data_IF_877814334582
#
_entry.id   IF_877814334582
#
_cell.length_a   1.000
_cell.length_b   1.000
_cell.length_c   1.000
_cell.angle_alpha   90.00
_cell.angle_beta   90.00
_cell.angle_gamma   90.00
#
_symmetry.space_group_name_H-M   'P 1'
#
loop_
_entity.id
_entity.type
_entity.pdbx_description
1 polymer ?
#
# COMPACT_ATOMS: atom_id res chain seq x y z
N UNK A 1 -41.96 42.26 25.88
CA UNK A 1 -40.77 42.15 27.20
C UNK A 1 -39.78 41.38 26.21
N UNK A 2 -39.28 42.45 25.78
CA UNK A 2 -37.39 41.82 25.03
C UNK A 2 -36.83 41.78 26.15
N UNK A 3 -36.62 40.41 26.77
CA UNK A 3 -35.81 39.88 27.24
C UNK A 3 -34.16 39.88 26.88
N UNK A 4 -33.74 40.79 27.04
CA UNK A 4 -32.22 41.74 26.75
C UNK A 4 -31.38 40.59 27.36
N UNK A 5 -30.64 39.78 26.92
CA UNK A 5 -29.45 39.16 27.56
C UNK A 5 -28.92 39.89 28.22
N UNK A 6 -28.28 39.52 29.48
CA UNK A 6 -26.76 39.97 29.93
C UNK A 6 -25.65 40.41 28.65
N UNK A 7 -25.17 41.27 28.39
CA UNK A 7 -23.51 40.95 27.85
C UNK A 7 -22.76 40.32 28.22
N UNK A 8 -22.46 40.04 29.28
CA UNK A 8 -21.81 39.10 29.80
C UNK A 8 -22.23 37.07 29.78
N UNK A 9 -23.51 37.59 29.48
CA UNK A 9 -23.92 35.83 29.06
C UNK A 9 -23.28 35.92 27.48
N UNK A 10 -23.44 36.79 26.67
CA UNK A 10 -23.66 36.38 24.93
C UNK A 10 -21.99 36.25 25.17
N UNK A 11 -21.01 37.14 25.65
CA UNK A 11 -19.67 36.37 25.51
C UNK A 11 -19.23 35.48 26.11
N UNK A 12 -19.84 34.95 27.59
CA UNK A 12 -19.76 33.21 27.90
C UNK A 12 -20.05 32.32 26.98
N UNK A 13 -21.67 32.67 25.80
CA UNK A 13 -21.82 31.96 25.02
C UNK A 13 -20.61 31.59 23.89
N UNK A 14 -20.26 32.96 23.69
CA UNK A 14 -19.67 33.27 22.65
C UNK A 14 -18.16 32.58 22.79
N UNK A 15 -17.47 32.51 23.91
CA UNK A 15 -16.27 32.18 24.18
C UNK A 15 -16.74 30.17 24.50
N UNK A 16 -17.75 30.09 25.09
CA UNK A 16 -17.69 28.42 24.98
C UNK A 16 -17.94 27.92 23.53
N UNK A 17 -18.99 28.47 22.54
CA UNK A 17 -19.02 28.07 21.18
C UNK A 17 -17.78 27.93 20.24
N UNK A 18 -16.71 28.84 20.34
CA UNK A 18 -15.16 29.25 20.13
C UNK A 18 -14.58 27.98 20.69
N UNK A 19 -14.44 27.59 21.71
CA UNK A 19 -13.66 26.55 22.66
C UNK A 19 -14.35 25.17 22.22
N UNK A 20 -15.40 25.03 21.72
CA UNK A 20 -15.78 23.94 20.76
C UNK A 20 -15.62 23.41 19.71
N UNK A 21 -15.94 24.70 18.61
CA UNK A 21 -15.03 24.28 17.51
C UNK A 21 -13.43 24.41 17.56
N UNK A 22 -12.73 25.11 17.99
CA UNK A 22 -11.06 25.07 18.50
C UNK A 22 -11.14 23.50 18.52
N UNK A 23 -11.55 22.64 19.75
CA UNK A 23 -11.80 21.36 19.91
C UNK A 23 -12.29 20.33 19.31
N UNK A 24 -13.25 20.74 18.19
CA UNK A 24 -13.49 20.34 16.97
C UNK A 24 -12.61 19.87 15.77
N UNK A 25 -11.71 21.38 15.38
CA UNK A 25 -10.74 21.54 14.40
C UNK A 25 -9.88 20.44 15.49
N UNK A 26 -9.34 20.50 16.32
CA UNK A 26 -7.88 19.39 16.93
C UNK A 26 -8.30 18.25 16.57
N UNK A 27 -9.71 17.84 17.23
CA UNK A 27 -10.01 16.53 16.58
C UNK A 27 -10.28 15.87 15.24
N UNK A 28 -10.61 17.16 14.06
CA UNK A 28 -10.60 16.31 12.77
C UNK A 28 -8.69 16.44 12.48
N UNK A 29 -7.92 17.44 13.06
CA UNK A 29 -6.12 17.79 12.43
C UNK A 29 -5.93 16.43 13.29
N UNK A 30 -5.95 16.01 14.16
CA UNK A 30 -5.38 14.85 14.60
C UNK A 30 -5.65 13.16 14.13
N UNK A 31 -6.70 13.31 13.74
CA UNK A 31 -7.69 12.50 13.03
C UNK A 31 -7.00 12.00 11.71
N UNK A 32 -6.54 13.33 10.82
CA UNK A 32 -6.32 13.58 9.53
C UNK A 32 -4.48 13.34 9.74
N UNK A 33 -3.90 13.67 10.68
CA UNK A 33 -1.98 13.67 10.77
C UNK A 33 -2.27 11.77 10.87
N UNK A 34 -3.27 11.02 11.99
CA UNK A 34 -3.13 9.44 12.05
C UNK A 34 -3.19 9.36 10.61
N UNK A 35 -4.25 9.50 9.87
CA UNK A 35 -4.62 9.04 9.16
C UNK A 35 -3.64 8.84 7.54
N UNK A 36 -3.03 10.27 7.60
CA UNK A 36 -1.69 10.75 6.88
C UNK A 36 -0.64 9.84 7.21
N UNK A 37 -0.28 9.76 8.40
CA UNK A 37 0.87 8.53 8.62
C UNK A 37 0.88 7.30 8.63
N UNK A 38 -0.73 6.71 8.37
CA UNK A 38 -0.97 5.03 8.08
C UNK A 38 -1.25 4.73 6.89
N UNK A 39 -1.36 6.15 6.13
CA UNK A 39 -1.46 5.79 4.74
C UNK A 39 0.22 5.88 3.87
N UNK A 40 1.10 6.53 4.47
CA UNK A 40 2.53 6.93 4.48
C UNK A 40 3.05 5.65 4.45
N UNK A 41 2.70 4.84 5.57
CA UNK A 41 3.03 3.46 5.84
C UNK A 41 3.00 2.75 5.27
N UNK A 42 1.36 2.26 4.70
CA UNK A 42 0.79 1.68 3.96
C UNK A 42 1.95 1.53 2.46
N UNK A 43 1.76 3.01 1.62
CA UNK A 43 2.20 2.77 0.65
C UNK A 43 3.89 2.61 0.91
N UNK A 44 4.80 3.17 2.08
CA UNK A 44 5.80 2.37 2.51
C UNK A 44 5.93 1.16 2.42
N UNK A 45 4.66 -0.05 2.72
CA UNK A 45 4.91 -1.21 2.10
C UNK A 45 4.78 -1.84 1.34
N UNK A 46 3.78 -1.46 0.26
CA UNK A 46 3.28 -0.76 -0.82
C UNK A 46 4.44 -1.33 -1.93
N UNK A 47 5.28 0.06 -2.06
CA UNK A 47 6.51 0.22 -2.70
C UNK A 47 7.30 -0.78 -2.59
N UNK A 48 7.99 -0.78 -0.93
CA UNK A 48 8.58 -2.30 -1.02
C UNK A 48 8.26 -3.40 -1.47
N UNK A 49 7.42 -3.79 -1.22
CA UNK A 49 6.58 -5.54 -1.80
C UNK A 49 6.74 -5.17 -3.24
N UNK A 50 6.70 -4.41 -4.15
CA UNK A 50 6.81 -3.98 -5.45
C UNK A 50 8.10 -4.30 -5.69
N UNK A 51 9.04 -3.63 -5.32
CA UNK A 51 10.56 -3.58 -5.41
C UNK A 51 10.76 -5.07 -5.23
N UNK A 52 10.75 -5.67 -3.77
CA UNK A 52 10.98 -7.04 -3.54
C UNK A 52 10.16 -7.86 -5.06
N UNK A 53 9.27 -7.55 -5.57
CA UNK A 53 8.69 -8.51 -6.65
C UNK A 53 9.27 -8.22 -7.70
N UNK A 54 9.99 -7.11 -7.79
CA UNK A 54 10.29 -6.81 -9.21
C UNK A 54 11.80 -7.68 -9.39
N UNK A 55 12.46 -7.54 -8.23
CA UNK A 55 13.64 -8.01 -8.09
C UNK A 55 13.50 -9.69 -8.42
N UNK A 56 12.69 -10.35 -7.52
CA UNK A 56 12.18 -11.23 -7.18
C UNK A 56 12.06 -11.90 -8.77
N UNK A 57 11.30 -11.34 -9.72
CA UNK A 57 10.73 -12.06 -11.22
C UNK A 57 11.89 -11.81 -12.22
N UNK A 58 12.51 -10.58 -11.65
CA UNK A 58 13.81 -10.35 -12.84
C UNK A 58 14.96 -11.67 -12.66
N UNK A 59 14.99 -11.74 -11.27
CA UNK A 59 16.03 -12.77 -11.11
C UNK A 59 15.88 -14.28 -11.44
N UNK A 60 14.69 -14.34 -11.14
CA UNK A 60 14.01 -15.79 -11.83
C UNK A 60 13.78 -15.48 -12.94
N UNK A 61 13.46 -14.51 -14.24
CA UNK A 61 13.81 -14.69 -15.74
C UNK A 61 14.85 -14.90 -15.84
N UNK A 62 16.32 -14.08 -15.12
CA UNK A 62 17.55 -14.22 -15.93
C UNK A 62 17.65 -15.40 -15.57
N UNK A 63 17.54 -16.43 -14.69
CA UNK A 63 18.10 -17.75 -14.20
C UNK A 63 17.55 -18.42 -15.25
N UNK A 64 16.15 -18.27 -15.43
CA UNK A 64 15.42 -19.37 -16.51
C UNK A 64 16.40 -19.23 -18.08
N UNK A 65 16.81 -17.91 -18.22
CA UNK A 65 17.15 -17.45 -19.04
C UNK A 65 18.68 -18.71 -19.59
N UNK A 66 19.15 -18.61 -18.28
CA UNK A 66 20.67 -18.83 -18.38
C UNK A 66 20.35 -20.69 -18.27
N UNK A 67 19.57 -20.96 -17.75
CA UNK A 67 19.03 -22.39 -18.01
C UNK A 67 19.21 -22.79 -19.35
N UNK A 68 17.93 -22.10 -20.00
CA UNK A 68 17.70 -22.33 -21.06
C UNK A 68 19.15 -22.36 -22.47
N UNK A 69 20.02 -21.16 -22.59
CA UNK A 69 20.95 -21.20 -22.96
C UNK A 69 21.87 -22.57 -22.62
N UNK A 70 22.08 -22.46 -21.64
CA UNK A 70 22.89 -24.01 -21.20
C UNK A 70 22.38 -25.57 -22.02
N UNK A 71 20.85 -25.31 -21.72
CA UNK A 71 20.40 -26.31 -22.33
C UNK A 71 20.53 -26.54 -23.84
N UNK A 72 19.80 -24.98 -24.32
CA UNK A 72 20.32 -25.16 -26.24
C UNK A 72 21.87 -25.28 -26.75
N UNK A 73 22.45 -24.66 -25.70
CA UNK A 73 24.24 -24.69 -26.51
C UNK A 73 24.71 -25.84 -25.75
N UNK A 74 24.46 -26.50 -24.66
CA UNK A 74 24.88 -27.66 -24.16
C UNK A 74 26.76 -27.91 -24.12
N UNK A 75 26.99 -28.70 -24.60
CA UNK A 75 29.00 -28.11 -24.62
C UNK A 75 29.59 -27.20 -24.83
N UNK A 76 28.58 -26.60 -25.82
CA UNK A 76 29.42 -25.21 -26.73
C UNK A 76 28.87 -24.02 -25.50
N UNK A 77 28.14 -23.87 -24.49
CA UNK A 77 27.53 -22.89 -23.52
C UNK A 77 29.14 -22.23 -23.38
N UNK A 78 30.10 -23.17 -22.68
CA UNK A 78 31.58 -22.50 -22.85
C UNK A 78 31.54 -21.39 -23.30
N UNK A 79 31.58 -21.76 -24.72
CA UNK A 79 31.89 -20.70 -25.88
C UNK A 79 30.96 -19.39 -26.47
N UNK A 80 29.77 -19.56 -25.60
CA UNK A 80 28.90 -18.22 -25.62
C UNK A 80 29.19 -17.30 -24.98
N UNK A 81 28.97 -16.13 -25.99
CA UNK A 81 29.31 -14.55 -25.50
C UNK A 81 28.26 -14.29 -24.65
N UNK A 82 27.09 -14.74 -24.05
CA UNK A 82 25.72 -14.69 -23.78
C UNK A 82 25.86 -15.72 -22.29
N UNK A 83 27.03 -16.35 -21.91
CA UNK A 83 27.42 -17.04 -20.88
C UNK A 83 26.81 -15.82 -19.47
N UNK A 84 25.83 -15.98 -18.98
CA UNK A 84 26.16 -15.75 -17.42
C UNK A 84 27.02 -16.64 -16.25
N UNK A 85 28.18 -15.79 -15.73
CA UNK A 85 28.92 -16.33 -15.08
C UNK A 85 28.72 -16.98 -13.63
N UNK A 86 28.91 -18.36 -13.16
CA UNK A 86 28.97 -19.26 -12.26
C UNK A 86 28.51 -18.71 -11.11
N UNK A 87 29.69 -17.14 -10.85
CA UNK A 87 29.56 -16.25 -9.65
C UNK A 87 28.04 -15.51 -10.00
N UNK A 88 27.85 -15.05 -10.84
CA UNK A 88 26.44 -14.26 -11.07
C UNK A 88 25.21 -15.25 -11.04
N UNK A 89 25.19 -16.41 -11.40
CA UNK A 89 24.12 -17.67 -11.07
C UNK A 89 24.00 -17.71 -9.59
N UNK A 90 25.08 -17.92 -8.80
CA UNK A 90 25.05 -18.06 -7.52
C UNK A 90 24.60 -16.47 -6.88
N UNK A 91 24.95 -15.62 -6.88
CA UNK A 91 24.60 -14.24 -6.25
C UNK A 91 23.08 -13.95 -7.32
N UNK A 92 22.57 -14.40 -8.04
CA UNK A 92 21.26 -14.47 -8.36
C UNK A 92 20.40 -15.59 -7.56
N UNK A 93 20.48 -16.25 -7.27
CA UNK A 93 20.16 -17.55 -6.44
C UNK A 93 20.26 -17.15 -4.88
N UNK A 94 21.16 -16.42 -4.39
CA UNK A 94 20.78 -16.00 -3.09
C UNK A 94 20.30 -14.56 -3.01
N UNK A 95 19.94 -13.63 -4.25
CA UNK A 95 19.02 -12.75 -4.15
C UNK A 95 17.17 -13.08 -4.53
N UNK A 96 17.55 -14.52 -5.17
CA UNK A 96 15.95 -14.26 -5.11
C UNK A 96 15.38 -15.19 -3.58
N UNK A 97 16.34 -16.27 -2.93
CA UNK A 97 16.09 -16.69 -1.54
C UNK A 97 16.04 -15.14 -0.72
N UNK A 98 16.64 -14.42 -0.80
CA UNK A 98 16.72 -12.92 0.32
C UNK A 98 14.85 -12.36 0.01
N UNK A 99 14.84 -11.80 -1.15
CA UNK A 99 13.82 -11.28 -1.55
C UNK A 99 12.13 -12.01 -1.56
N UNK A 100 12.58 -13.52 -2.06
CA UNK A 100 11.53 -14.40 -1.46
C UNK A 100 11.22 -14.23 0.20
N UNK A 101 11.99 -14.43 1.11
CA UNK A 101 11.69 -14.19 2.20
C UNK A 101 11.57 -13.44 3.16
N UNK A 102 11.75 -11.81 2.22
CA UNK A 102 11.26 -10.50 2.55
C UNK A 102 9.90 -10.88 2.52
N UNK A 103 9.33 -11.84 1.06
CA UNK A 103 8.41 -11.29 0.44
C UNK A 103 7.14 -11.84 1.67
N UNK A 104 7.81 -13.07 1.57
CA UNK A 104 7.02 -14.14 2.56
C UNK A 104 6.70 -13.10 4.18
N UNK A 105 7.44 -12.64 4.54
CA UNK A 105 7.51 -11.66 5.81
C UNK A 105 6.51 -10.63 5.41
N UNK A 106 5.70 -10.09 4.41
CA UNK A 106 5.22 -8.82 4.28
C UNK A 106 3.71 -9.31 4.02
N UNK A 107 3.93 -10.42 3.45
CA UNK A 107 2.59 -10.70 3.12
C UNK A 107 1.47 -11.60 4.27
N UNK A 108 0.50 -11.39 4.21
CA UNK A 108 -0.62 -11.45 5.29
C UNK A 108 -1.08 -13.13 4.80
N UNK A 109 -0.88 -14.14 6.18
CA UNK A 109 -1.26 -15.06 5.82
C UNK A 109 -2.83 -15.62 5.65
N UNK A 110 -3.31 -14.63 6.81
CA UNK A 110 -5.09 -14.82 6.35
C UNK A 110 -5.48 -14.05 5.36
N UNK A 111 -5.01 -13.94 4.37
CA UNK A 111 -5.36 -13.07 3.20
C UNK A 111 -5.56 -14.40 2.29
N UNK A 112 -6.66 -14.92 1.30
CA UNK A 112 -6.38 -15.77 0.24
C UNK A 112 -5.79 -15.17 -1.10
N UNK A 113 -5.78 -13.93 -1.20
CA UNK A 113 -4.65 -13.46 -2.38
C UNK A 113 -3.64 -13.57 -2.56
N UNK A 114 -3.21 -13.26 -0.71
CA UNK A 114 -1.41 -13.20 -0.65
C UNK A 114 -0.98 -14.59 -0.74
N UNK A 115 -1.48 -15.93 -0.15
CA UNK A 115 -1.59 -17.00 -0.07
C UNK A 115 -1.19 -18.00 -1.16
N UNK A 116 -1.97 -17.52 -2.41
CA UNK A 116 -1.85 -17.63 -3.91
C UNK A 116 -1.01 -16.86 -4.39
N UNK A 117 -0.64 -15.81 -3.92
CA UNK A 117 0.69 -15.04 -4.99
C UNK A 117 1.54 -16.54 -4.54
N UNK A 118 2.13 -16.29 -2.92
CA UNK A 118 2.96 -17.07 -2.35
C UNK A 118 3.13 -18.51 -3.10
N UNK A 119 2.07 -19.36 -3.66
CA UNK A 119 1.92 -20.62 -4.02
C UNK A 119 2.13 -20.33 -5.42
N UNK A 120 2.19 -19.44 -6.17
CA UNK A 120 2.10 -19.20 -7.45
C UNK A 120 4.18 -18.88 -8.22
N UNK A 121 4.19 -18.45 -7.17
CA UNK A 121 5.96 -17.81 -6.68
C UNK A 121 6.72 -19.34 -6.31
N UNK A 122 6.11 -19.76 -5.56
CA UNK A 122 6.77 -21.01 -4.91
C UNK A 122 6.83 -22.23 -6.13
N UNK A 123 5.15 -22.15 -6.98
CA UNK A 123 6.32 -22.83 -8.70
C UNK A 123 6.63 -22.56 -9.41
N UNK A 124 7.09 -21.13 -9.51
CA UNK A 124 8.15 -20.26 -10.32
C UNK A 124 9.73 -21.31 -9.79
N UNK A 125 9.55 -21.20 -8.36
CA UNK A 125 11.01 -21.92 -8.20
C UNK A 125 11.09 -22.94 -8.08
N UNK A 126 9.95 -23.98 -7.95
CA UNK A 126 10.05 -25.28 -8.05
C UNK A 126 10.47 -25.70 -9.92
N UNK A 127 9.72 -24.89 -10.77
CA UNK A 127 9.86 -25.37 -12.01
C UNK A 127 11.26 -25.08 -12.37
N UNK A 128 12.01 -23.62 -12.20
CA UNK A 128 13.32 -23.41 -12.25
C UNK A 128 14.63 -24.74 -11.61
N UNK A 129 14.19 -24.83 -10.20
CA UNK A 129 14.94 -26.10 -9.83
C UNK A 129 14.86 -27.34 -10.60
N UNK A 130 13.95 -27.81 -11.40
CA UNK A 130 13.35 -28.93 -12.05
C UNK A 130 14.29 -28.82 -13.58
N UNK A 131 13.72 -27.52 -14.21
CA UNK A 131 14.66 -27.10 -15.41
C UNK A 131 15.97 -27.24 -15.36
N UNK A 132 16.26 -26.96 -14.32
CA UNK A 132 18.06 -27.07 -14.14
C UNK A 132 18.54 -28.08 -13.72
N UNK A 133 18.24 -28.78 -12.92
CA UNK A 133 18.75 -30.75 -12.29
C UNK A 133 18.60 -31.02 -13.65
N UNK A 134 17.56 -31.39 -14.21
CA UNK A 134 17.30 -32.47 -15.64
C UNK A 134 17.61 -31.58 -16.52
N UNK A 135 18.49 -30.54 -16.77
CA UNK A 135 18.74 -29.90 -17.72
C UNK A 135 18.03 -29.73 -19.33
N UNK A 136 16.73 -29.45 -19.02
CA UNK A 136 15.76 -29.06 -19.41
C UNK A 136 15.06 -27.74 -20.23
N UNK A 137 14.16 -27.60 -21.16
CA UNK A 137 14.54 -26.01 -21.26
C UNK A 137 13.51 -25.56 -20.16
N UNK A 138 13.37 -24.28 -20.13
CA UNK A 138 12.87 -23.14 -18.93
C UNK A 138 11.44 -22.66 -19.79
N UNK A 139 10.62 -23.12 -20.10
CA UNK A 139 9.53 -23.29 -21.11
C UNK A 139 8.40 -22.79 -19.79
N UNK A 140 8.64 -24.00 -19.01
CA UNK A 140 7.32 -24.06 -17.91
C UNK A 140 8.08 -23.48 -17.01
N UNK A 141 9.02 -22.62 -16.93
CA UNK A 141 9.48 -21.44 -15.67
C UNK A 141 8.92 -20.67 -16.22
N UNK A 142 9.37 -20.11 -17.27
CA UNK A 142 8.63 -18.49 -18.16
C UNK A 142 7.47 -18.95 -17.91
N UNK A 143 6.59 -19.54 -18.36
CA UNK A 143 4.96 -19.71 -17.76
C UNK A 143 4.75 -19.37 -16.55
N UNK A 144 5.32 -19.85 -15.67
CA UNK A 144 4.94 -19.92 -13.74
C UNK A 144 5.55 -19.09 -13.39
N UNK A 145 6.51 -17.97 -13.95
CA UNK A 145 6.65 -16.66 -13.72
C UNK A 145 6.02 -15.87 -14.29
N UNK A 146 5.54 -15.82 -15.37
CA UNK A 146 4.74 -14.97 -16.19
C UNK A 146 3.28 -14.69 -14.68
N UNK A 147 2.65 -16.17 -14.88
CA UNK A 147 1.86 -16.27 -14.01
C UNK A 147 1.45 -15.54 -13.15
N UNK A 148 2.53 -15.85 -12.28
CA UNK A 148 3.40 -15.40 -10.79
C UNK A 148 2.78 -13.47 -11.11
N UNK A 149 3.17 -13.13 -12.01
CA UNK A 149 3.99 -11.49 -12.05
C UNK A 149 2.19 -11.16 -12.44
N UNK A 150 1.55 -11.84 -13.73
CA UNK A 150 0.28 -11.27 -13.83
C UNK A 150 -0.52 -11.46 -12.90
N UNK A 151 -0.68 -12.23 -12.10
CA UNK A 151 -1.30 -12.25 -10.80
C UNK A 151 -1.12 -11.38 -10.16
N UNK A 152 0.54 -10.92 -9.32
CA UNK A 152 0.74 -9.59 -8.27
C UNK A 152 0.17 -8.13 -9.03
N UNK A 153 0.34 -8.00 -10.36
CA UNK A 153 -0.35 -6.99 -10.48
C UNK A 153 -1.59 -6.17 -9.98
N UNK A 154 -2.55 -6.91 -10.21
CA UNK A 154 -4.36 -6.30 -9.92
C UNK A 154 -4.36 -6.87 -8.52
N UNK A 155 -3.45 -7.28 -7.63
CA UNK A 155 -3.41 -7.64 -6.26
C UNK A 155 -2.42 -6.46 -5.88
N UNK A 156 -1.48 -5.86 -6.07
CA UNK A 156 -0.85 -4.31 -5.83
C UNK A 156 -2.54 -3.06 -6.30
N UNK A 157 -2.50 -3.56 -6.87
CA UNK A 157 -3.79 -2.46 -7.34
C UNK A 157 -4.89 -2.42 -5.81
N UNK A 158 -5.13 -3.30 -5.90
CA UNK A 158 -6.53 -3.70 -4.53
C UNK A 158 -5.63 -3.18 -3.37
N UNK A 159 -4.76 -3.66 -3.30
CA UNK A 159 -4.03 -2.87 -2.36
C UNK A 159 -4.16 -1.42 -2.12
N UNK A 160 -3.53 -0.80 -3.29
CA UNK A 160 -3.41 0.75 -3.77
C UNK A 160 -5.02 1.02 -3.80
N UNK A 161 -5.69 0.63 -3.82
CA UNK A 161 -7.43 1.02 -3.70
C UNK A 161 -7.54 1.16 -2.60
N UNK A 162 -7.49 0.03 -1.50
CA UNK A 162 -7.86 -0.07 -0.15
C UNK A 162 -7.38 1.07 0.42
N UNK A 163 -5.49 1.58 0.52
CA UNK A 163 -5.24 2.86 0.93
C UNK A 163 -5.99 3.58 0.67
N UNK A 164 -6.40 4.58 -0.86
CA UNK A 164 -6.57 5.67 -0.75
C UNK A 164 -8.27 5.38 -0.49
N UNK A 165 -8.75 4.46 0.17
CA UNK A 165 -9.82 4.20 0.52
C UNK A 165 -10.22 4.99 2.20
N UNK A 166 -8.85 4.55 2.79
CA UNK A 166 -8.69 4.86 4.04
C UNK A 166 -9.78 4.40 5.28
N UNK A 167 -9.08 4.68 6.66
CA UNK A 167 -9.79 3.62 7.90
C UNK A 167 -11.62 4.08 7.57
N UNK A 168 -12.46 3.33 8.59
CA UNK A 168 -13.57 3.45 8.75
C UNK A 168 -13.42 4.91 9.34
N UNK A 169 -12.66 5.41 10.63
CA UNK A 169 -13.29 6.68 11.33
C UNK A 169 -12.75 7.88 10.19
N UNK A 170 -11.82 7.49 9.50
CA UNK A 170 -11.17 8.84 8.80
C UNK A 170 -12.83 8.96 7.74
N UNK A 171 -12.84 8.06 7.46
CA UNK A 171 -14.66 7.89 6.33
C UNK A 171 -15.45 8.97 6.63
N UNK A 172 -15.81 8.76 8.82
CA UNK A 172 -16.58 8.98 9.08
C UNK A 172 -16.72 10.65 9.76
N UNK A 173 -15.40 11.16 9.87
CA UNK A 173 -14.47 11.97 10.39
C UNK A 173 -14.53 13.26 9.14
N UNK A 174 -14.32 12.58 7.81
CA UNK A 174 -14.82 14.15 6.54
C UNK A 174 -15.84 13.43 6.05
N UNK A 175 -16.65 12.73 5.96
CA UNK A 175 -18.15 12.62 5.54
C UNK A 175 -19.06 13.31 6.25
N UNK A 176 -19.02 12.95 7.85
CA UNK A 176 -19.77 13.37 8.95
C UNK A 176 -19.59 14.67 9.58
N UNK A 177 -18.50 14.69 10.27
CA UNK A 177 -18.11 15.40 11.30
C UNK A 177 -17.51 16.85 10.69
N UNK A 178 -16.88 17.04 10.03
CA UNK A 178 -16.08 18.03 8.98
C UNK A 178 -17.54 18.72 8.85
N UNK A 179 -18.29 18.19 8.01
CA UNK A 179 -19.72 19.04 7.30
C UNK A 179 -20.14 19.90 8.23
N UNK A 180 -20.82 18.68 10.02
CA UNK A 180 -21.86 19.34 10.62
C UNK A 180 -20.56 20.46 11.42
N UNK A 181 -19.73 20.41 11.79
CA UNK A 181 -18.86 21.24 12.26
C UNK A 181 -19.32 22.88 11.96
N UNK A 182 -18.50 22.63 10.22
CA UNK A 182 -18.92 23.62 9.06
C UNK A 182 -20.00 24.51 8.92
N UNK A 183 -21.25 23.58 9.71
CA UNK A 183 -22.66 24.37 9.77
C UNK A 183 -23.37 24.86 10.64
N UNK A 184 -22.44 24.16 11.97
CA UNK A 184 -22.89 24.98 13.53
C UNK A 184 -21.95 25.74 13.79
N UNK A 185 -21.06 26.00 12.95
CA UNK A 185 -20.03 27.04 12.76
C UNK A 185 -20.76 28.53 12.05
N UNK A 186 -21.22 28.09 11.07
CA UNK A 186 -22.05 29.21 10.35
C UNK A 186 -22.92 29.64 11.20
N UNK A 187 -24.16 28.52 11.82
CA UNK A 187 -25.35 28.76 12.40
C UNK A 187 -24.66 29.71 14.04
N UNK A 188 -23.63 29.32 14.27
CA UNK A 188 -23.59 29.97 15.70
C UNK A 188 -22.78 31.64 15.13
N UNK A 189 -22.24 32.34 14.09
CA UNK A 189 -21.89 32.32 13.49
C UNK A 189 -23.27 33.84 13.20
N UNK A 190 -24.31 33.32 12.71
CA UNK A 190 -25.33 33.87 12.18
C UNK A 190 -26.11 34.43 13.74
N UNK A 191 -26.04 33.22 14.55
CA UNK A 191 -27.00 33.84 15.83
C UNK A 191 -26.56 34.87 16.65
N UNK A 192 -25.41 34.69 16.70
CA UNK A 192 -24.80 35.55 17.42
C UNK A 192 -24.85 37.42 16.06
N UNK A 193 -24.81 37.37 15.29
CA UNK A 193 -24.82 38.52 14.23
C UNK A 193 -26.65 38.83 14.65
N UNK A 194 -27.71 38.17 14.33
CA UNK A 194 -29.11 38.45 14.25
C UNK A 194 -29.26 38.79 15.75
N UNK A 195 -28.15 38.45 16.99
CA UNK A 195 -28.79 38.89 18.44
C UNK A 195 -27.53 40.20 18.66
N UNK A 196 -27.05 40.63 18.40
CA UNK A 196 -26.52 42.08 18.11
C UNK A 196 -27.51 42.70 17.51
N UNK A 197 -28.10 42.54 16.07
CA UNK A 197 -28.53 43.19 15.76
C UNK A 197 -29.86 43.83 16.23
N UNK A 198 -30.34 42.90 17.52
CA UNK A 198 -32.27 42.91 18.15
C UNK A 198 -31.85 44.06 19.27
N UNK A 199 -30.61 44.30 19.83
CA UNK A 199 -30.03 44.81 20.94
C UNK A 199 -29.73 46.29 20.44
N UNK A 200 -29.27 46.87 19.43
CA UNK A 200 -28.91 48.27 19.19
C UNK A 200 -30.81 48.89 18.25
#
# INVERSE_FOLDING_TARGET
>A
MTTDFPVQSITAIATLVASLIAAAMSFVNLTLNKEQKTSEFRQAWIDALREDLSVFFGCCRAFARATEEQHKLGEDHEKSPFKIDKQKISDIRYQVAEVYSRIILRLNPEEPEHEELLRLMKRAIDEQNKAFVEKEDSAKTMQAIQIATEYARPLIKKEWVRVKEGELPFRIARNWIAPIIFFLSIFAIAFIWHGTFSLR
#
